data_IF_744242170332
#
_entry.id   IF_744242170332
#
_cell.length_a   1.000
_cell.length_b   1.000
_cell.length_c   1.000
_cell.angle_alpha   90.00
_cell.angle_beta   90.00
_cell.angle_gamma   90.00
#
_symmetry.space_group_name_H-M   'P 1'
#
loop_
_entity.id
_entity.type
_entity.pdbx_description
1 polymer ?
#
# COMPACT_ATOMS: atom_id res chain seq x y z
N UNK A 1 -1.80 -2.69 -31.78
CA UNK A 1 -0.64 -2.52 -31.23
C UNK A 1 -1.02 -2.51 -29.86
N UNK A 2 -1.11 -3.39 -28.90
CA UNK A 2 -1.93 -2.48 -27.46
C UNK A 2 -0.40 -1.82 -26.99
N UNK A 3 -1.04 -0.50 -25.78
CA UNK A 3 -0.30 0.36 -25.56
C UNK A 3 0.18 -0.60 -24.26
N UNK A 4 1.44 0.51 -23.60
CA UNK A 4 1.87 0.16 -22.46
C UNK A 4 0.63 0.09 -21.05
N UNK A 5 0.01 0.93 -21.14
CA UNK A 5 -1.12 1.17 -20.55
C UNK A 5 -2.21 0.20 -20.48
N UNK A 6 -2.68 -0.61 -21.43
CA UNK A 6 -3.55 -1.61 -22.08
C UNK A 6 -2.75 -2.91 -21.90
N UNK A 7 -1.66 -2.81 -21.58
CA UNK A 7 -0.90 -4.29 -21.43
C UNK A 7 -1.15 -4.01 -19.82
N UNK A 8 -0.67 -3.20 -18.94
CA UNK A 8 -0.87 -3.14 -17.68
C UNK A 8 -2.24 -3.82 -17.37
N UNK A 9 -2.92 -2.89 -17.69
CA UNK A 9 -4.51 -3.62 -17.71
C UNK A 9 -4.81 -4.56 -17.58
N UNK A 10 -4.89 -5.22 -19.05
CA UNK A 10 -4.81 -6.52 -19.31
C UNK A 10 -3.93 -7.41 -17.97
N UNK A 11 -2.39 -7.47 -17.45
CA UNK A 11 -1.98 -7.56 -16.52
C UNK A 11 -2.46 -7.85 -15.30
N UNK A 12 -3.18 -6.61 -14.60
CA UNK A 12 -3.89 -6.66 -13.20
C UNK A 12 -5.05 -7.76 -13.32
N UNK A 13 -6.01 -7.48 -14.26
CA UNK A 13 -7.34 -8.20 -14.82
C UNK A 13 -6.82 -9.52 -14.80
N UNK A 14 -5.78 -10.43 -15.58
CA UNK A 14 -5.35 -11.43 -14.98
C UNK A 14 -4.93 -11.98 -13.57
N UNK A 15 -4.67 -11.23 -12.78
CA UNK A 15 -3.50 -11.18 -11.49
C UNK A 15 -5.53 -11.24 -10.86
N UNK A 16 -6.28 -10.76 -10.82
CA UNK A 16 -7.32 -10.18 -10.37
C UNK A 16 -8.32 -11.53 -10.50
N UNK A 17 -8.16 -12.32 -11.58
CA UNK A 17 -9.19 -12.63 -11.83
C UNK A 17 -8.76 -14.22 -11.05
N UNK A 18 -7.23 -14.79 -11.70
CA UNK A 18 -6.70 -15.58 -10.94
C UNK A 18 -7.15 -15.67 -9.25
N UNK A 19 -7.19 -14.74 -8.31
CA UNK A 19 -7.21 -14.57 -7.07
C UNK A 19 -8.45 -14.91 -6.99
N UNK A 20 -9.83 -14.11 -7.81
CA UNK A 20 -11.16 -14.52 -7.73
C UNK A 20 -11.12 -15.90 -7.79
N UNK A 21 -10.69 -16.36 -9.00
CA UNK A 21 -10.91 -17.98 -8.50
C UNK A 21 -10.68 -18.98 -7.95
N UNK A 22 -9.43 -18.65 -7.40
CA UNK A 22 -8.60 -19.03 -6.19
C UNK A 22 -9.62 -19.10 -4.54
N UNK A 23 -9.94 -18.18 -4.58
CA UNK A 23 -10.74 -17.61 -3.51
C UNK A 23 -12.39 -18.05 -3.51
N UNK A 24 -12.60 -18.32 -4.35
CA UNK A 24 -14.14 -19.35 -4.74
C UNK A 24 -13.71 -20.95 -3.93
N UNK A 25 -12.61 -21.25 -4.77
CA UNK A 25 -12.50 -22.65 -4.30
C UNK A 25 -12.32 -22.65 -2.97
N UNK A 26 -11.40 -21.77 -2.31
CA UNK A 26 -11.42 -21.66 -0.62
C UNK A 26 -12.18 -21.67 -0.17
N UNK A 27 -13.54 -20.97 -1.10
CA UNK A 27 -14.76 -20.41 0.15
C UNK A 27 -15.73 -21.87 0.46
N UNK A 28 -15.44 -22.79 -1.14
CA UNK A 28 -16.21 -23.61 -1.49
C UNK A 28 -15.67 -24.96 0.00
N UNK A 29 -14.19 -25.15 -0.08
CA UNK A 29 -13.44 -25.94 0.93
C UNK A 29 -13.95 -25.62 2.56
N UNK A 30 -13.87 -24.16 2.75
CA UNK A 30 -14.21 -23.42 3.93
C UNK A 30 -15.78 -23.77 4.51
N UNK A 31 -16.24 -23.90 3.44
CA UNK A 31 -17.73 -24.23 4.14
C UNK A 31 -18.01 -25.65 4.92
N UNK A 32 -17.24 -26.32 4.45
CA UNK A 32 -17.06 -27.77 5.44
C UNK A 32 -16.69 -27.94 6.10
N UNK A 33 -16.08 -26.71 6.66
CA UNK A 33 -15.08 -26.73 8.16
C UNK A 33 -16.01 -26.86 9.09
N UNK A 34 -15.49 -27.19 10.56
CA UNK A 34 -16.34 -26.73 11.47
C UNK A 34 -15.06 -26.03 12.62
N UNK A 35 -16.16 -24.87 13.46
CA UNK A 35 -15.28 -24.34 14.67
C UNK A 35 -14.17 -25.03 15.32
N UNK A 36 -15.02 -26.38 15.32
CA UNK A 36 -14.96 -27.51 16.43
C UNK A 36 -13.34 -28.01 16.10
N UNK A 37 -13.17 -28.37 14.68
CA UNK A 37 -12.00 -29.37 14.48
C UNK A 37 -11.19 -28.11 13.60
N UNK A 38 -11.24 -26.72 13.27
CA UNK A 38 -10.67 -25.76 12.24
C UNK A 38 -8.83 -26.20 12.24
N UNK A 39 -8.51 -26.29 13.65
CA UNK A 39 -6.72 -26.45 13.37
C UNK A 39 -6.73 -27.84 12.85
N UNK A 40 -7.39 -29.05 13.35
CA UNK A 40 -7.10 -30.03 13.13
C UNK A 40 -7.56 -30.24 11.66
N UNK A 41 -8.57 -29.50 10.65
CA UNK A 41 -8.78 -29.38 9.30
C UNK A 41 -8.05 -28.43 8.82
N UNK A 42 -7.54 -27.82 9.20
CA UNK A 42 -6.29 -26.66 8.49
C UNK A 42 -4.88 -27.52 8.31
N UNK A 43 -4.29 -28.41 9.47
CA UNK A 43 -3.05 -29.06 9.63
C UNK A 43 -3.73 -30.51 8.43
N UNK A 44 -4.75 -30.91 8.12
CA UNK A 44 -4.77 -32.01 7.71
C UNK A 44 -5.49 -31.92 6.15
N UNK A 45 -5.58 -33.03 5.71
CA UNK A 45 -6.78 -32.77 3.91
C UNK A 45 -6.98 -31.60 3.60
N UNK A 46 -7.60 -30.83 4.12
CA UNK A 46 -8.57 -29.99 3.86
C UNK A 46 -7.32 -28.20 3.76
N UNK A 47 -6.68 -28.14 4.80
CA UNK A 47 -5.22 -27.31 4.86
C UNK A 47 -4.41 -27.47 3.49
N UNK A 48 -4.29 -28.90 3.54
CA UNK A 48 -3.48 -29.07 2.15
C UNK A 48 -3.68 -28.84 1.00
N UNK A 49 -4.87 -28.82 0.61
CA UNK A 49 -6.26 -28.78 -0.35
C UNK A 49 -5.61 -27.10 -0.69
N UNK A 50 -6.48 -26.26 0.40
CA UNK A 50 -6.15 -24.95 0.09
C UNK A 50 -4.57 -24.32 0.05
N UNK A 51 -3.86 -24.69 0.22
CA UNK A 51 -2.10 -24.46 0.15
C UNK A 51 -1.62 -24.76 -1.49
N UNK A 52 -2.07 -26.16 -2.05
CA UNK A 52 -2.36 -26.24 -3.17
C UNK A 52 -2.88 -25.37 -4.15
N UNK A 53 -4.13 -25.23 -3.94
CA UNK A 53 -5.17 -23.96 -4.69
C UNK A 53 -4.05 -23.12 -4.50
N UNK A 54 -4.18 -22.37 -3.44
CA UNK A 54 -3.08 -20.60 -3.69
C UNK A 54 -1.55 -20.97 -3.93
N UNK A 55 -1.23 -22.28 -3.84
CA UNK A 55 0.25 -22.35 -4.75
C UNK A 55 0.23 -22.78 -6.08
N UNK A 56 -1.16 -23.02 -6.53
CA UNK A 56 -1.00 -23.52 -8.13
C UNK A 56 -1.57 -21.54 -8.50
N UNK A 57 -2.56 -20.50 -7.69
CA UNK A 57 -2.72 -19.27 -8.23
C UNK A 57 -1.29 -18.60 -7.98
N UNK A 58 -0.56 -19.34 -7.47
CA UNK A 58 1.48 -18.28 -7.42
C UNK A 58 1.80 -18.68 -8.71
N UNK A 59 1.98 -19.96 -9.00
CA UNK A 59 2.82 -20.48 -10.09
C UNK A 59 1.94 -19.61 -11.37
N UNK A 60 0.59 -19.49 -11.75
CA UNK A 60 -0.21 -19.25 -12.98
C UNK A 60 0.17 -17.50 -12.99
N UNK A 61 0.21 -16.94 -11.63
CA UNK A 61 0.77 -15.45 -12.14
C UNK A 61 2.23 -15.24 -12.26
N UNK A 62 3.47 -15.88 -11.89
CA UNK A 62 4.81 -16.34 -12.21
C UNK A 62 4.93 -16.37 -13.00
N UNK A 63 3.94 -17.45 -13.70
CA UNK A 63 4.25 -17.78 -15.66
C UNK A 63 4.25 -16.56 -16.33
N UNK A 64 3.43 -15.94 -15.90
CA UNK A 64 3.01 -14.64 -17.43
C UNK A 64 3.87 -13.93 -17.03
N UNK A 65 4.53 -13.46 -16.21
CA UNK A 65 5.13 -12.34 -16.09
C UNK A 65 6.56 -11.92 -16.65
N UNK A 66 7.15 -12.91 -17.38
CA UNK A 66 8.21 -12.50 -18.27
C UNK A 66 7.48 -12.47 -19.65
N UNK A 67 6.46 -12.83 -20.17
CA UNK A 67 5.93 -12.30 -21.12
C UNK A 67 5.33 -10.90 -21.17
N UNK A 68 4.55 -10.78 -20.30
CA UNK A 68 4.07 -9.16 -19.32
C UNK A 68 5.45 -8.07 -19.69
N UNK A 69 6.27 -8.11 -19.28
CA UNK A 69 7.50 -7.27 -18.79
C UNK A 69 8.01 -7.53 -21.00
N UNK A 70 8.30 -8.42 -21.21
CA UNK A 70 8.55 -8.31 -23.09
C UNK A 70 8.09 -7.63 -23.80
N UNK A 71 6.55 -7.89 -23.59
CA UNK A 71 5.24 -6.96 -24.10
C UNK A 71 5.11 -5.64 -23.83
N UNK A 72 5.58 -5.20 -22.70
CA UNK A 72 5.70 -3.92 -22.08
C UNK A 72 7.07 -3.42 -23.08
N UNK A 73 8.26 -4.08 -22.85
CA UNK A 73 9.31 -3.74 -23.60
C UNK A 73 9.38 -3.35 -24.95
N UNK A 74 8.63 -4.46 -25.61
CA UNK A 74 8.84 -4.16 -27.24
C UNK A 74 7.50 -3.08 -27.65
N UNK A 75 6.44 -2.94 -27.00
CA UNK A 75 5.61 -1.69 -27.28
C UNK A 75 6.01 -0.45 -26.68
N UNK A 76 7.09 -0.03 -25.81
CA UNK A 76 8.19 0.89 -26.09
C UNK A 76 8.86 1.24 -26.61
N UNK A 77 9.38 -0.06 -27.97
CA UNK A 77 10.36 0.29 -29.24
C UNK A 77 12.02 -0.42 -28.54
N UNK A 78 11.74 -1.36 -27.55
CA UNK A 78 12.67 -2.22 -26.47
C UNK A 78 12.77 -3.04 -27.89
N UNK A 79 13.62 -4.75 -27.10
CA UNK A 79 13.63 -5.78 -27.62
C UNK A 79 12.20 -6.22 -28.51
N UNK A 80 12.14 -6.80 -29.31
CA UNK A 80 11.35 -7.35 -30.12
C UNK A 80 10.85 -8.60 -29.32
N UNK A 81 9.71 -9.40 -29.05
CA UNK A 81 9.28 -10.10 -28.63
C UNK A 81 10.26 -11.47 -28.98
N UNK A 82 10.58 -11.55 -30.13
CA UNK A 82 11.57 -12.74 -30.91
C UNK A 82 12.26 -12.58 -29.84
N UNK A 83 13.22 -11.26 -29.70
CA UNK A 83 14.65 -11.18 -29.19
C UNK A 83 14.66 -11.29 -27.77
N UNK A 84 13.34 -11.01 -27.51
CA UNK A 84 13.16 -11.14 -25.84
C UNK A 84 12.81 -12.46 -25.06
N UNK A 85 12.42 -13.44 -26.12
CA UNK A 85 12.34 -14.84 -26.09
C UNK A 85 13.60 -15.70 -25.85
N UNK A 86 14.74 -15.05 -26.17
CA UNK A 86 16.25 -15.26 -25.87
C UNK A 86 16.84 -15.19 -24.87
N UNK A 87 16.27 -14.56 -23.66
CA UNK A 87 16.24 -14.15 -22.57
C UNK A 87 16.58 -15.90 -21.73
N UNK A 88 17.63 -15.13 -20.44
CA UNK A 88 17.20 -16.71 -19.30
C UNK A 88 15.65 -16.15 -19.41
N UNK A 89 15.26 -18.06 -19.44
CA UNK A 89 13.63 -18.14 -18.47
C UNK A 89 13.49 -17.66 -17.90
N UNK A 90 12.66 -16.67 -16.66
CA UNK A 90 11.74 -17.23 -15.53
C UNK A 90 11.31 -18.30 -14.97
N UNK A 91 12.04 -19.11 -13.84
CA UNK A 91 11.24 -19.87 -13.03
C UNK A 91 10.16 -20.00 -12.50
N UNK A 92 8.53 -19.76 -12.96
CA UNK A 92 7.96 -20.02 -11.70
C UNK A 92 7.92 -20.83 -10.43
N UNK A 93 8.12 -21.83 -10.47
CA UNK A 93 8.27 -22.42 -9.19
C UNK A 93 9.05 -21.99 -8.31
N UNK A 94 10.24 -21.02 -8.43
CA UNK A 94 11.17 -20.52 -7.24
C UNK A 94 10.16 -19.11 -6.31
N UNK A 95 9.07 -19.17 -7.17
CA UNK A 95 8.20 -18.02 -6.44
C UNK A 95 6.90 -18.65 -5.53
N UNK A 96 6.67 -20.38 -5.64
CA UNK A 96 5.22 -20.90 -5.57
C UNK A 96 5.95 -20.98 -4.16
N UNK A 97 5.03 -21.67 -2.84
CA UNK A 97 4.62 -21.62 -1.79
C UNK A 97 5.12 -20.56 -0.72
N UNK A 98 5.81 -19.94 -0.97
CA UNK A 98 5.84 -18.25 -0.35
C UNK A 98 5.11 -17.61 0.25
N UNK A 99 5.25 -16.75 1.41
CA UNK A 99 4.45 -15.98 2.10
C UNK A 99 4.95 -14.77 1.66
N UNK A 100 4.29 -13.66 1.56
CA UNK A 100 4.69 -12.31 1.51
C UNK A 100 5.62 -11.90 2.26
N UNK A 101 6.22 -12.43 3.35
CA UNK A 101 7.38 -12.18 4.24
C UNK A 101 8.40 -13.26 4.27
N UNK A 102 7.84 -13.93 2.75
CA UNK A 102 9.47 -14.60 2.58
C UNK A 102 9.30 -16.37 3.51
N UNK A 103 8.25 -16.65 4.15
CA UNK A 103 8.10 -17.26 5.10
C UNK A 103 7.60 -18.98 4.35
N UNK A 104 7.17 -19.71 4.58
CA UNK A 104 6.44 -20.43 4.09
C UNK A 104 5.13 -20.55 3.74
N UNK A 105 4.22 -20.83 2.98
CA UNK A 105 2.70 -20.55 2.71
C UNK A 105 1.77 -21.15 3.64
N UNK A 106 2.28 -22.81 3.92
CA UNK A 106 1.24 -22.95 4.80
C UNK A 106 1.45 -22.84 6.12
N UNK A 107 2.28 -22.09 6.53
CA UNK A 107 2.19 -21.65 7.90
C UNK A 107 1.58 -20.43 8.04
N UNK A 108 1.59 -19.79 6.77
CA UNK A 108 0.63 -18.69 7.03
C UNK A 108 -1.31 -18.56 6.51
N UNK A 109 -1.22 -19.32 5.83
CA UNK A 109 -2.68 -20.10 5.88
C UNK A 109 -3.30 -20.98 6.86
N UNK A 110 -2.35 -21.55 7.68
CA UNK A 110 -2.51 -21.89 9.27
C UNK A 110 -3.24 -20.94 10.36
N UNK A 111 -3.10 -19.64 10.46
CA UNK A 111 -3.27 -18.53 11.44
C UNK A 111 -4.77 -18.17 11.29
N UNK A 112 -5.44 -18.40 9.94
CA UNK A 112 -6.77 -18.22 9.70
C UNK A 112 -7.89 -19.07 11.27
N UNK A 113 -7.06 -20.50 11.21
CA UNK A 113 -7.66 -21.10 12.17
C UNK A 113 -7.66 -20.38 13.78
N UNK A 114 -6.38 -20.20 14.21
CA UNK A 114 -5.99 -19.49 15.32
C UNK A 114 -6.72 -18.05 15.46
N UNK A 115 -7.39 -17.53 14.85
CA UNK A 115 -8.66 -16.61 14.42
C UNK A 115 -9.38 -17.13 14.89
N UNK A 116 -10.12 -17.99 14.35
CA UNK A 116 -11.17 -18.76 14.48
C UNK A 116 -11.57 -19.28 16.24
N UNK A 117 -10.00 -19.56 16.93
CA UNK A 117 -10.48 -19.90 18.11
C UNK A 117 -9.91 -18.53 19.16
N UNK A 118 -9.46 -18.04 18.74
CA UNK A 118 -9.04 -16.23 19.70
C UNK A 118 -10.48 -15.59 19.09
N UNK A 119 -11.38 -15.48 18.52
CA UNK A 119 -12.58 -15.30 18.26
C UNK A 119 -13.59 -15.89 19.89
N UNK A 120 -13.89 -17.44 19.28
CA UNK A 120 -14.79 -17.56 20.16
C UNK A 120 -14.19 -17.88 21.38
N UNK A 121 -12.68 -17.79 21.93
CA UNK A 121 -12.59 -17.36 23.08
C UNK A 121 -12.38 -16.13 23.62
N UNK A 122 -12.90 -14.77 23.03
CA UNK A 122 -13.29 -14.04 23.16
C UNK A 122 -15.07 -13.77 23.44
N UNK A 123 -15.87 -14.75 23.01
CA UNK A 123 -16.90 -14.60 23.28
C UNK A 123 -18.02 -14.41 22.11
N UNK A 124 -17.12 -14.65 20.90
CA UNK A 124 -17.85 -14.37 19.44
C UNK A 124 -18.59 -15.93 19.38
N UNK A 125 -19.83 -15.93 18.70
CA UNK A 125 -20.75 -17.25 18.22
C UNK A 125 -19.22 -17.93 16.82
N UNK A 126 -20.01 -19.05 17.39
CA UNK A 126 -18.63 -19.78 16.10
C UNK A 126 -19.09 -19.62 15.00
N UNK A 127 -20.25 -19.55 14.54
CA UNK A 127 -20.50 -18.81 13.26
C UNK A 127 -19.63 -17.42 13.01
N UNK A 128 -19.86 -17.10 13.39
CA UNK A 128 -19.64 -15.53 12.97
C UNK A 128 -17.68 -15.51 13.45
N UNK A 129 -17.15 -16.44 14.20
CA UNK A 129 -15.76 -16.58 14.06
C UNK A 129 -15.50 -17.27 13.12
N UNK A 130 -16.21 -17.84 12.33
CA UNK A 130 -15.97 -19.09 11.25
C UNK A 130 -15.83 -17.43 10.04
N UNK A 131 -16.74 -16.56 10.00
CA UNK A 131 -16.85 -15.91 8.96
C UNK A 131 -15.47 -15.32 9.31
N UNK A 132 -14.96 -14.69 10.26
CA UNK A 132 -14.26 -14.21 10.45
C UNK A 132 -12.72 -14.61 9.74
N UNK A 133 -12.32 -15.91 10.43
CA UNK A 133 -11.27 -16.91 9.62
C UNK A 133 -11.71 -16.98 8.28
N UNK A 134 -12.26 -16.86 7.37
CA UNK A 134 -12.58 -16.84 6.32
C UNK A 134 -11.80 -15.68 5.88
N UNK A 135 -12.31 -14.35 6.18
CA UNK A 135 -11.84 -13.19 5.98
C UNK A 135 -10.58 -13.23 5.77
N UNK A 136 -9.91 -13.81 6.99
CA UNK A 136 -8.44 -13.73 7.19
C UNK A 136 -7.84 -14.73 6.03
N UNK A 137 -8.44 -16.00 6.17
CA UNK A 137 -7.94 -16.33 4.55
C UNK A 137 -7.84 -16.39 3.49
N UNK A 138 -8.95 -15.48 3.26
CA UNK A 138 -8.81 -15.06 1.60
C UNK A 138 -7.86 -13.81 1.66
N UNK A 139 -7.68 -13.31 2.38
CA UNK A 139 -7.12 -11.69 2.61
C UNK A 139 -5.46 -12.33 2.57
N UNK A 140 -4.72 -13.12 3.20
CA UNK A 140 -3.89 -13.68 3.05
C UNK A 140 -3.88 -14.73 1.95
N UNK A 141 -4.37 -15.41 1.03
CA UNK A 141 -4.03 -16.09 0.27
C UNK A 141 -3.93 -14.80 -1.22
N UNK A 142 -5.27 -13.87 -1.38
CA UNK A 142 -4.81 -12.76 -2.38
C UNK A 142 -3.58 -12.02 -2.26
N UNK A 143 -3.07 -11.78 -1.07
CA UNK A 143 -1.71 -11.20 -1.10
C UNK A 143 -0.79 -11.93 -1.30
N UNK A 144 -0.42 -13.47 -0.80
CA UNK A 144 0.39 -14.05 -1.38
C UNK A 144 0.32 -13.87 -3.04
N UNK A 145 -0.70 -14.64 -3.57
CA UNK A 145 -0.79 -14.21 -4.92
C UNK A 145 -0.37 -12.96 -5.56
N UNK A 146 -1.04 -11.67 -5.02
CA UNK A 146 -0.65 -10.68 -5.75
C UNK A 146 0.63 -10.29 -5.88
N UNK A 147 1.55 -10.64 -4.40
CA UNK A 147 2.96 -10.49 -3.75
C UNK A 147 3.74 -10.98 -4.99
N UNK A 148 3.32 -12.35 -5.24
CA UNK A 148 4.06 -13.38 -6.26
C UNK A 148 4.00 -13.01 -7.50
N UNK A 149 2.80 -12.14 -7.89
CA UNK A 149 2.65 -11.50 -9.48
C UNK A 149 4.48 -10.59 -9.33
N UNK A 150 3.95 -9.21 -8.51
CA UNK A 150 4.63 -7.99 -8.28
C UNK A 150 6.44 -9.12 -8.17
N UNK A 151 6.47 -9.57 -7.47
CA UNK A 151 7.76 -10.33 -7.44
C UNK A 151 8.44 -11.16 -8.44
N UNK A 152 7.41 -11.66 -9.12
CA UNK A 152 8.00 -12.11 -10.47
C UNK A 152 8.24 -11.04 -11.96
N UNK A 153 7.30 -10.56 -11.73
CA UNK A 153 6.88 -8.84 -12.32
C UNK A 153 8.77 -8.17 -12.28
N UNK A 154 8.95 -8.25 -11.03
CA UNK A 154 10.20 -7.53 -10.68
C UNK A 154 11.53 -8.39 -11.00
N UNK A 155 11.37 -9.44 -10.61
CA UNK A 155 12.93 -10.47 -11.62
C UNK A 155 12.93 -10.44 -13.11
N UNK A 156 11.51 -10.12 -13.89
CA UNK A 156 11.47 -10.21 -15.15
C UNK A 156 11.93 -8.80 -15.65
N UNK A 157 11.60 -7.83 -15.11
CA UNK A 157 12.02 -6.83 -15.18
C UNK A 157 14.16 -6.14 -14.79
N UNK A 158 13.87 -6.65 -13.88
CA UNK A 158 15.85 -7.09 -13.79
C UNK A 158 16.72 -7.19 -14.33
N UNK A 159 15.81 -9.15 -14.62
CA UNK A 159 16.36 -9.75 -15.92
C UNK A 159 16.33 -9.16 -17.66
N UNK A 160 15.42 -7.95 -17.54
CA UNK A 160 15.42 -7.91 -18.96
C UNK A 160 15.89 -6.53 -19.61
N UNK A 161 16.81 -6.49 -20.55
CA UNK A 161 18.02 -5.41 -20.89
C UNK A 161 17.41 -3.96 -21.13
N UNK A 162 16.45 -3.73 -21.97
CA UNK A 162 15.71 -2.46 -22.01
C UNK A 162 14.75 -1.74 -20.84
N UNK A 163 14.78 -2.75 -19.87
CA UNK A 163 13.77 -2.12 -18.78
C UNK A 163 14.84 -1.18 -17.61
N UNK A 164 14.71 -0.26 -17.80
CA UNK A 164 15.43 0.83 -16.64
C UNK A 164 14.87 0.86 -15.05
N UNK A 165 13.38 1.22 -15.47
CA UNK A 165 12.66 1.33 -13.91
C UNK A 165 10.68 1.14 -14.51
N UNK A 166 10.57 1.15 -13.26
CA UNK A 166 8.61 1.30 -13.26
C UNK A 166 8.42 1.69 -12.33
N UNK A 167 6.63 2.77 -12.93
CA UNK A 167 6.05 2.92 -12.50
C UNK A 167 4.98 2.08 -11.25
N UNK A 168 4.63 3.04 -9.61
CA UNK A 168 3.28 2.44 -9.55
C UNK A 168 2.22 2.92 -10.27
N UNK A 169 1.39 1.70 -11.26
CA UNK A 169 -0.30 2.36 -10.79
C UNK A 169 -1.19 1.95 -10.36
N UNK A 170 -2.06 3.12 -9.75
CA UNK A 170 -3.13 2.49 -8.72
C UNK A 170 -4.09 2.50 -9.35
N UNK A 171 -5.36 1.59 -9.31
CA UNK A 171 -7.11 1.59 -9.87
C UNK A 171 -7.79 1.43 -8.72
N UNK A 172 -8.83 2.37 -8.72
CA UNK A 172 -9.72 2.51 -7.98
C UNK A 172 -10.54 0.90 -7.68
N UNK A 173 -11.30 0.78 -7.16
CA UNK A 173 -11.27 1.65 -5.39
C UNK A 173 -9.56 0.96 -4.84
N UNK A 174 -9.59 2.19 -4.04
CA UNK A 174 -7.95 1.81 -3.50
C UNK A 174 -7.78 2.31 -2.22
N UNK A 175 -6.83 2.10 -1.51
CA UNK A 175 -6.73 3.07 -0.05
C UNK A 175 -5.74 4.24 -0.34
N UNK A 176 -6.06 5.07 0.62
CA UNK A 176 -5.55 6.27 0.82
C UNK A 176 -3.95 6.20 0.77
N UNK A 177 -3.08 5.35 1.20
CA UNK A 177 -1.99 5.37 0.76
C UNK A 177 -1.35 4.68 -0.36
N UNK A 178 -2.54 3.80 -1.24
CA UNK A 178 -2.12 3.84 -1.98
C UNK A 178 -1.86 4.90 -3.25
N UNK A 179 -3.10 5.49 -3.06
CA UNK A 179 -3.44 6.57 -3.87
C UNK A 179 -2.14 7.79 -3.87
N UNK A 180 -1.78 7.80 -2.75
CA UNK A 180 -0.43 8.93 -2.76
C UNK A 180 0.75 8.22 -2.97
N UNK A 181 0.73 7.08 -3.50
CA UNK A 181 2.23 6.49 -4.05
C UNK A 181 1.81 6.59 -5.85
N UNK A 182 0.79 6.63 -6.03
CA UNK A 182 0.59 6.86 -7.68
C UNK A 182 1.29 7.71 -8.58
N UNK A 183 2.04 7.07 -9.28
CA UNK A 183 2.55 7.34 -10.41
C UNK A 183 4.22 7.94 -9.78
N UNK A 184 4.49 7.09 -8.22
CA UNK A 184 5.74 7.31 -7.78
C UNK A 184 6.70 6.03 -9.00
N UNK A 185 7.87 6.41 -9.42
CA UNK A 185 8.87 6.23 -10.17
C UNK A 185 9.93 5.08 -8.94
N UNK A 186 10.18 3.97 -9.50
CA UNK A 186 11.45 3.07 -8.80
C UNK A 186 12.29 2.51 -9.98
N UNK A 187 13.31 2.19 -9.43
CA UNK A 187 14.59 1.20 -10.09
C UNK A 187 14.09 0.08 -10.19
N UNK A 188 14.32 -0.61 -11.52
CA UNK A 188 14.21 -1.96 -11.78
C UNK A 188 14.48 -2.91 -10.40
N UNK A 189 15.51 -2.47 -9.77
CA UNK A 189 15.88 -3.67 -8.51
C UNK A 189 15.53 -3.30 -7.17
N UNK A 190 14.33 -2.27 -7.02
CA UNK A 190 14.15 -1.68 -5.60
C UNK A 190 12.52 -2.19 -6.03
N UNK A 191 12.42 -2.99 -4.92
CA UNK A 191 10.81 -2.89 -4.58
C UNK A 191 10.16 -1.76 -4.05
N UNK A 192 8.63 -1.78 -3.76
CA UNK A 192 7.78 -0.94 -2.64
C UNK A 192 7.27 -1.42 -1.63
N UNK A 193 7.17 -0.82 -0.45
CA UNK A 193 6.48 -1.64 0.74
C UNK A 193 4.98 -1.51 -0.31
N UNK A 194 4.60 -2.43 0.71
CA UNK A 194 2.57 -3.32 0.35
C UNK A 194 1.93 -3.09 1.88
N UNK A 195 0.47 -3.11 1.87
CA UNK A 195 0.17 -3.72 3.09
C UNK A 195 -1.02 -5.38 2.24
N UNK A 196 -1.40 -6.06 2.94
CA UNK A 196 -2.34 -6.77 2.91
C UNK A 196 -3.26 -6.10 2.05
N UNK A 197 -4.08 -6.91 0.74
CA UNK A 197 -5.15 -6.29 0.08
C UNK A 197 -4.46 -5.07 -0.85
N UNK A 198 -3.42 -5.03 -0.70
CA UNK A 198 -2.75 -3.81 -2.08
C UNK A 198 -2.86 -4.41 -3.62
N UNK A 199 -3.73 -3.81 -4.15
CA UNK A 199 -4.20 -3.34 -5.29
C UNK A 199 -2.93 -2.97 -6.72
N UNK A 200 -1.85 -2.57 -5.73
CA UNK A 200 -1.10 -1.38 -6.87
C UNK A 200 -0.18 -2.24 -7.59
N UNK A 201 0.21 -2.21 -9.32
CA UNK A 201 0.75 -2.47 -9.97
C UNK A 201 2.11 -1.92 -10.54
N UNK A 202 3.02 -2.87 -11.55
CA UNK A 202 3.80 -1.97 -11.53
C UNK A 202 4.04 -1.94 -12.76
N UNK A 203 3.93 -1.07 -13.45
CA UNK A 203 4.49 -0.76 -15.09
C UNK A 203 5.46 -0.45 -15.37
N UNK A 204 6.51 -1.25 -16.21
CA UNK A 204 7.99 -1.75 -16.75
C UNK A 204 7.79 -0.46 -17.45
N UNK A 205 9.09 0.31 -17.77
CA UNK A 205 10.05 1.56 -18.16
C UNK A 205 10.98 1.10 -19.12
N UNK A 206 11.60 1.37 -20.26
CA UNK A 206 12.00 1.43 -21.00
C UNK A 206 13.31 2.71 -20.82
N UNK A 207 12.62 3.81 -20.44
CA UNK A 207 13.35 5.27 -20.47
C UNK A 207 12.24 5.83 -19.30
N UNK A 208 13.51 6.70 -18.15
CA UNK A 208 13.08 7.47 -17.60
C UNK A 208 11.87 8.83 -17.52
N UNK A 209 11.41 8.67 -18.57
CA UNK A 209 10.29 9.50 -19.22
C UNK A 209 8.85 9.33 -18.29
N UNK A 210 8.14 10.23 -17.58
CA UNK A 210 7.06 10.10 -17.00
C UNK A 210 6.05 9.44 -17.41
N UNK A 211 5.26 8.57 -17.30
CA UNK A 211 4.22 7.55 -18.20
C UNK A 211 3.01 8.14 -17.57
N UNK A 212 1.98 8.67 -18.72
CA UNK A 212 0.77 9.00 -18.42
C UNK A 212 0.27 7.72 -17.91
N UNK A 213 0.07 8.16 -15.58
CA UNK A 213 -0.57 7.33 -15.11
C UNK A 213 -0.97 8.27 -13.94
N UNK A 214 -2.23 8.06 -13.52
CA UNK A 214 -3.16 9.30 -12.62
C UNK A 214 -2.23 9.14 -11.66
N UNK A 215 -2.42 10.89 -11.49
CA UNK A 215 -1.82 11.30 -10.43
C UNK A 215 -2.72 11.08 -9.43
N UNK A 216 -2.17 11.27 -7.74
CA UNK A 216 -3.03 11.38 -6.55
C UNK A 216 -4.13 12.14 -6.72
N UNK A 217 -4.01 13.03 -7.06
CA UNK A 217 -5.19 14.56 -7.30
C UNK A 217 -6.24 13.88 -8.34
N UNK A 218 -5.37 13.25 -9.61
CA UNK A 218 -6.93 12.39 -10.50
C UNK A 218 -7.68 11.71 -9.65
N UNK A 219 -7.18 10.42 -8.61
CA UNK A 219 -7.32 9.64 -8.14
C UNK A 219 -8.81 9.81 -7.59
N UNK A 220 -8.21 11.33 -6.79
CA UNK A 220 -9.06 11.41 -5.77
C UNK A 220 -10.32 12.32 -6.09
N UNK A 221 -10.32 12.75 -6.98
CA UNK A 221 -11.16 13.46 -8.16
C UNK A 221 -11.92 12.40 -8.28
N UNK A 222 -11.61 11.53 -9.37
CA UNK A 222 -12.44 10.76 -9.89
C UNK A 222 -13.80 9.41 -8.32
N UNK A 223 -12.74 10.30 -7.04
CA UNK A 223 -14.30 9.56 -5.95
C UNK A 223 -15.12 10.18 -5.98
N UNK A 224 -16.00 9.68 -5.72
CA UNK A 224 -17.51 10.58 -5.21
C UNK A 224 -16.90 11.15 -3.62
N UNK A 225 -18.04 11.99 -3.36
CA UNK A 225 -18.03 12.53 -1.73
C UNK A 225 -17.73 11.71 -0.75
N UNK A 226 -18.95 10.41 -0.59
CA UNK A 226 -18.46 9.41 0.43
C UNK A 226 -17.59 8.46 0.07
N UNK A 227 -17.09 8.23 -0.98
CA UNK A 227 -15.68 7.38 -1.35
C UNK A 227 -14.47 8.11 -0.96
N UNK A 228 -14.51 9.59 -1.12
CA UNK A 228 -13.26 10.64 -0.46
C UNK A 228 -13.51 10.38 1.05
N UNK A 229 -14.58 10.60 1.69
CA UNK A 229 -14.92 9.98 3.07
C UNK A 229 -14.33 9.08 3.53
N UNK A 230 -14.51 8.24 3.23
CA UNK A 230 -14.30 6.66 3.45
C UNK A 230 -12.80 6.82 3.73
N UNK A 231 -12.09 6.99 1.85
CA UNK A 231 -10.75 6.63 2.09
C UNK A 231 -10.04 7.87 2.69
N UNK A 232 -10.17 8.82 2.72
CA UNK A 232 -9.56 9.96 3.52
C UNK A 232 -9.99 10.50 4.54
N UNK A 233 -10.69 9.62 5.46
CA UNK A 233 -11.49 10.38 6.35
C UNK A 233 -12.49 11.63 6.01
N UNK A 234 -13.45 11.91 6.45
CA UNK A 234 -14.20 13.01 6.60
C UNK A 234 -13.68 14.55 6.73
N UNK A 235 -12.60 14.27 7.82
CA UNK A 235 -11.67 15.74 7.59
C UNK A 235 -10.42 15.95 6.77
N UNK A 236 -9.70 14.90 6.12
CA UNK A 236 -8.81 14.39 5.28
C UNK A 236 -9.27 14.72 3.85
N UNK A 237 -10.39 14.40 3.61
CA UNK A 237 -11.06 14.89 2.28
C UNK A 237 -11.41 16.15 2.24
N UNK A 238 -11.69 16.88 3.44
CA UNK A 238 -12.10 18.18 3.30
C UNK A 238 -10.58 19.05 3.04
N UNK A 239 -9.90 18.27 4.06
CA UNK A 239 -8.44 19.23 3.61
C UNK A 239 -7.88 19.38 2.61
N UNK A 240 -8.04 17.79 1.50
CA UNK A 240 -7.79 18.07 0.32
C UNK A 240 -8.97 18.53 -0.89
N UNK A 241 -10.06 18.84 -0.48
CA UNK A 241 -11.07 19.70 -1.21
C UNK A 241 -10.33 20.97 -1.07
N UNK A 242 -10.09 21.50 -0.18
CA UNK A 242 -9.36 22.80 0.60
C UNK A 242 -8.17 23.36 -0.10
N UNK A 243 -7.09 22.24 -1.23
CA UNK A 243 -6.32 22.28 -1.41
C UNK A 243 -5.40 21.87 -1.00
N UNK A 244 -5.21 21.34 -0.09
CA UNK A 244 -4.44 20.16 0.74
C UNK A 244 -3.93 19.65 0.01
N UNK A 245 -2.28 19.55 0.28
CA UNK A 245 -1.37 18.03 -0.58
C UNK A 245 -1.94 17.00 0.27
N UNK A 246 -2.15 15.99 -0.79
CA UNK A 246 -2.53 14.77 -0.32
C UNK A 246 -1.79 14.00 0.17
N UNK A 247 -0.35 14.22 -0.02
CA UNK A 247 0.81 13.32 0.64
C UNK A 247 0.83 13.79 1.79
N UNK A 248 0.83 15.06 2.53
CA UNK A 248 1.11 16.05 3.57
C UNK A 248 -0.59 15.01 4.26
N UNK A 249 -1.47 14.91 3.85
CA UNK A 249 -2.54 14.98 4.91
C UNK A 249 -2.50 13.15 5.10
N UNK A 250 -2.85 12.73 4.21
CA UNK A 250 -2.24 11.22 4.39
C UNK A 250 -1.36 10.69 5.75
N UNK A 251 -0.15 11.20 5.52
CA UNK A 251 0.72 10.74 6.33
C UNK A 251 1.01 11.32 7.66
N UNK A 252 0.10 12.43 7.68
CA UNK A 252 -0.08 12.97 8.97
C UNK A 252 -0.68 11.53 10.07
N UNK A 253 -1.50 10.88 9.62
CA UNK A 253 -2.42 9.66 10.40
C UNK A 253 -1.34 8.76 10.85
N UNK A 254 -0.32 8.57 10.59
CA UNK A 254 1.14 7.78 10.77
C UNK A 254 2.07 8.35 12.24
N UNK A 255 1.94 9.46 12.19
CA UNK A 255 2.41 10.08 13.62
C UNK A 255 1.31 10.71 14.23
N UNK A 256 -0.20 10.31 14.49
CA UNK A 256 -1.29 10.59 15.20
C UNK A 256 -0.49 10.41 16.35
N UNK A 257 -1.05 11.57 17.23
CA UNK A 257 -0.94 11.27 18.86
C UNK A 257 -2.25 12.59 19.19
N UNK A 258 -2.30 11.80 20.53
CA UNK A 258 -3.63 12.71 21.54
C UNK A 258 -2.22 13.75 22.56
N UNK A 259 -2.77 14.85 22.30
CA UNK A 259 -1.65 15.65 23.68
C UNK A 259 -2.73 16.24 24.73
N UNK A 260 -2.38 16.73 25.78
CA UNK A 260 -3.27 17.31 26.86
C UNK A 260 -2.57 18.78 26.92
N UNK A 261 -3.42 19.89 26.64
CA UNK A 261 -3.32 21.01 26.82
C UNK A 261 -3.88 21.88 27.11
N UNK A 262 -3.92 23.00 28.17
CA UNK A 262 -5.20 23.38 28.63
C UNK A 262 -6.04 23.12 29.19
N UNK A 263 -6.17 21.43 29.69
CA UNK A 263 -7.52 21.16 29.63
C UNK A 263 -8.17 20.33 28.69
N UNK A 264 -7.60 20.25 27.62
CA UNK A 264 -8.41 19.62 26.20
C UNK A 264 -7.23 18.57 25.49
N UNK A 265 -8.09 17.44 25.06
CA UNK A 265 -7.54 16.60 24.22
C UNK A 265 -7.54 17.47 22.63
N UNK A 266 -6.45 17.39 22.27
CA UNK A 266 -6.09 17.74 21.14
C UNK A 266 -5.50 16.67 20.29
N UNK A 267 -5.69 16.38 18.74
CA UNK A 267 -5.44 15.42 17.90
C UNK A 267 -4.25 16.44 17.12
N UNK A 268 -2.92 15.54 17.24
CA UNK A 268 -2.00 16.07 16.61
C UNK A 268 -0.92 15.32 15.94
N UNK A 269 -0.24 15.47 15.18
CA UNK A 269 1.12 14.44 14.66
C UNK A 269 2.35 15.29 14.92
N UNK A 270 3.45 14.17 14.90
CA UNK A 270 4.70 14.75 14.43
C UNK A 270 5.05 14.18 13.06
N UNK A 271 4.52 14.00 12.17
CA UNK A 271 4.69 13.64 10.49
C UNK A 271 4.67 15.08 10.30
N UNK A 272 5.89 15.30 9.22
CA UNK A 272 6.02 16.26 8.24
C UNK A 272 6.36 17.72 9.44
N UNK A 273 6.68 16.91 10.82
CA UNK A 273 7.27 18.15 11.79
C UNK A 273 8.31 18.50 11.52
N UNK A 274 9.41 18.07 10.69
CA UNK A 274 10.85 18.19 10.93
C UNK A 274 10.93 19.84 10.14
N UNK A 275 12.30 20.25 10.33
CA UNK A 275 13.06 21.61 10.24
C UNK A 275 12.78 21.94 8.47
N UNK A 276 12.84 20.74 7.74
CA UNK A 276 12.84 20.97 6.37
C UNK A 276 11.46 20.76 5.50
N UNK A 277 10.59 19.94 6.50
CA UNK A 277 8.92 20.25 6.14
C UNK A 277 8.69 21.66 5.59
N UNK A 278 7.19 21.85 4.69
CA UNK A 278 6.59 23.00 4.87
C UNK A 278 5.99 23.44 6.76
N UNK A 279 5.77 22.84 7.24
CA UNK A 279 5.37 23.22 8.61
C UNK A 279 6.65 24.09 8.80
N UNK A 280 7.62 23.00 9.24
CA UNK A 280 9.11 23.40 9.80
C UNK A 280 9.49 24.42 9.21
N UNK A 281 9.19 24.70 7.57
CA UNK A 281 9.90 26.26 6.99
C UNK A 281 8.91 27.54 7.50
N UNK A 282 7.93 27.12 7.32
CA UNK A 282 6.85 28.30 8.36
C UNK A 282 7.15 28.45 9.43
N UNK A 283 7.20 27.85 10.28
CA UNK A 283 8.00 28.05 11.37
C UNK A 283 9.25 29.18 11.34
N UNK A 284 10.49 28.63 10.93
CA UNK A 284 11.60 29.06 10.77
C UNK A 284 11.25 30.53 10.61
N UNK A 285 10.37 31.16 9.52
CA UNK A 285 10.36 31.77 8.66
C UNK A 285 8.96 32.85 9.56
N UNK A 286 8.30 32.39 10.55
CA UNK A 286 7.67 33.10 11.47
C UNK A 286 8.32 33.73 12.80
N UNK A 287 9.96 33.70 13.12
CA UNK A 287 10.74 34.21 14.11
C UNK A 287 10.42 33.22 15.24
N UNK A 288 9.56 31.76 15.27
CA UNK A 288 9.00 30.89 16.25
C UNK A 288 10.43 30.68 17.06
N UNK A 289 11.44 31.48 17.92
CA UNK A 289 12.12 30.94 18.63
C UNK A 289 12.33 29.46 19.48
N UNK A 290 11.40 28.91 19.51
CA UNK A 290 11.05 27.30 19.60
C UNK A 290 12.30 26.66 18.81
N UNK A 291 12.91 26.81 17.81
CA UNK A 291 13.82 26.19 16.95
C UNK A 291 15.13 26.44 17.51
N UNK A 292 15.34 27.74 18.24
CA UNK A 292 16.44 28.01 18.76
C UNK A 292 16.70 27.44 20.01
N UNK A 293 15.64 27.29 20.75
CA UNK A 293 15.67 26.50 21.80
C UNK A 293 16.39 25.11 21.71
N UNK A 294 15.79 24.42 21.15
CA UNK A 294 16.53 22.87 20.89
C UNK A 294 17.61 22.65 20.22
N UNK A 295 18.12 23.97 19.78
CA UNK A 295 19.76 23.84 19.19
C UNK A 295 20.43 23.92 21.12
N UNK A 296 20.33 24.18 21.84
CA UNK A 296 21.14 24.90 22.77
C UNK A 296 21.00 24.03 23.73
N UNK A 297 20.15 23.03 24.28
CA UNK A 297 20.51 22.09 24.80
C UNK A 297 21.41 20.58 24.89
N UNK A 298 21.98 20.31 24.06
CA UNK A 298 23.07 19.39 24.15
C UNK A 298 23.83 20.03 23.40
N UNK A 299 25.27 20.15 24.04
CA UNK A 299 26.38 20.43 23.43
C UNK A 299 27.04 19.53 22.90
N UNK A 300 27.08 18.48 22.23
CA UNK A 300 27.56 17.64 21.39
C UNK A 300 27.20 17.82 19.85
N UNK A 301 28.03 18.57 19.17
CA UNK A 301 28.39 18.19 18.05
C UNK A 301 28.32 16.64 17.28
N UNK A 302 27.11 16.02 17.03
CA UNK A 302 27.20 14.71 16.60
C UNK A 302 26.57 14.51 15.40
N UNK A 303 27.20 14.18 14.43
CA UNK A 303 26.89 14.25 12.95
C UNK A 303 25.44 14.01 12.55
N UNK A 304 24.43 13.56 13.40
CA UNK A 304 23.01 13.30 12.81
C UNK A 304 22.41 14.90 12.28
N UNK A 305 23.47 15.11 11.38
CA UNK A 305 22.56 16.07 10.58
C UNK A 305 21.15 15.85 10.33
N UNK A 306 20.47 14.88 9.47
CA UNK A 306 19.47 14.69 8.98
C UNK A 306 17.78 13.97 9.46
N UNK A 307 17.71 14.05 10.58
CA UNK A 307 16.66 14.07 11.12
C UNK A 307 16.28 14.83 12.79
N UNK A 308 16.32 15.56 12.78
CA UNK A 308 15.67 16.46 14.00
C UNK A 308 14.13 16.54 14.08
N UNK A 309 13.38 15.93 14.47
CA UNK A 309 12.09 16.21 14.13
C UNK A 309 11.63 17.80 15.20
N UNK A 310 11.30 18.29 15.06
CA UNK A 310 10.43 19.47 16.05
C UNK A 310 9.80 18.91 16.85
N UNK A 311 10.41 19.34 18.48
CA UNK A 311 9.70 18.62 19.59
C UNK A 311 7.77 19.11 19.19
N UNK A 312 7.60 19.82 18.62
CA UNK A 312 6.19 20.59 18.78
C UNK A 312 5.45 20.20 17.59
N UNK A 313 4.53 19.23 17.79
CA UNK A 313 3.89 18.40 16.76
C UNK A 313 3.02 19.92 16.35
N UNK A 314 2.03 19.21 15.10
CA UNK A 314 0.99 19.73 14.47
C UNK A 314 -0.30 19.70 14.41
N UNK A 315 -1.55 20.24 14.74
CA UNK A 315 -2.36 19.80 14.59
C UNK A 315 -2.94 19.28 13.60
N UNK A 316 -3.67 18.02 13.56
CA UNK A 316 -4.80 17.45 12.67
C UNK A 316 -5.82 17.95 12.17
N UNK A 317 -5.96 17.65 10.62
CA UNK A 317 -6.97 18.90 10.39
C UNK A 317 -8.33 18.54 10.86
N UNK A 318 -8.50 17.17 11.29
CA UNK A 318 -9.73 17.18 12.34
C UNK A 318 -9.58 18.44 13.59
N UNK A 319 -8.75 19.21 14.01
CA UNK A 319 -8.89 19.48 14.85
C UNK A 319 -8.69 21.02 14.39
N UNK A 320 -7.87 21.07 13.30
CA UNK A 320 -8.10 22.47 12.64
C UNK A 320 -9.77 22.72 12.24
N UNK A 321 -10.41 21.86 11.68
CA UNK A 321 -11.67 22.25 11.01
C UNK A 321 -12.48 22.03 12.41
N UNK A 322 -11.95 21.76 13.64
CA UNK A 322 -13.36 22.15 15.29
C UNK A 322 -12.90 23.49 16.00
N UNK A 323 -11.82 24.11 15.38
CA UNK A 323 -10.91 25.49 16.04
C UNK A 323 -11.87 26.60 15.18
N UNK A 324 -11.54 25.82 13.96
CA UNK A 324 -11.38 27.55 13.38
C UNK A 324 -13.12 28.25 13.57
N UNK A 325 -13.17 29.18 13.26
CA UNK A 325 -14.56 29.82 13.58
C UNK A 325 -15.16 29.74 12.05
N UNK A 326 -14.56 30.13 11.32
CA UNK A 326 -14.88 30.13 9.77
C UNK A 326 -13.85 29.89 8.77
N UNK A 327 -14.17 30.18 7.36
CA UNK A 327 -13.55 29.12 6.05
C UNK A 327 -12.44 29.71 5.98
N UNK A 328 -11.95 31.05 6.36
CA UNK A 328 -10.97 31.90 6.18
C UNK A 328 -9.92 31.36 7.06
N UNK A 329 -10.13 31.26 8.09
CA UNK A 329 -9.51 30.39 9.71
C UNK A 329 -8.97 29.19 9.21
N UNK A 330 -10.00 28.16 8.73
CA UNK A 330 -9.44 27.29 7.93
C UNK A 330 -8.84 27.07 7.20
N UNK A 331 -8.48 27.96 6.06
CA UNK A 331 -7.42 28.19 5.32
C UNK A 331 -6.34 28.52 5.60
N UNK A 332 -6.60 29.29 6.90
CA UNK A 332 -5.30 30.18 7.21
C UNK A 332 -4.33 28.82 8.85
N UNK A 333 -5.21 28.05 8.76
CA UNK A 333 -4.89 27.52 9.55
C UNK A 333 -4.47 25.98 8.80
N UNK A 334 -4.76 25.48 8.09
CA UNK A 334 -4.57 24.84 6.95
C UNK A 334 -3.07 25.26 6.69
N UNK A 335 -2.61 25.88 6.04
CA UNK A 335 -1.47 26.59 5.39
C UNK A 335 -0.43 26.69 6.46
N UNK A 336 -0.92 27.16 7.81
CA UNK A 336 0.18 27.27 8.96
C UNK A 336 0.60 25.67 9.46
N UNK A 337 0.02 24.91 9.66
CA UNK A 337 0.14 23.70 10.03
C UNK A 337 1.38 22.94 8.67
N UNK A 338 1.20 23.32 7.50
CA UNK A 338 1.69 23.13 6.36
C UNK A 338 0.79 21.74 5.62
N UNK A 339 -0.49 22.00 5.64
CA UNK A 339 -0.98 20.95 4.37
C UNK A 339 -1.37 21.62 3.67
N UNK A 340 -1.54 22.54 2.96
CA UNK A 340 -1.64 23.73 1.72
C UNK A 340 -0.22 24.75 1.57
N UNK A 341 0.49 24.56 0.90
CA UNK A 341 1.71 25.38 0.23
C UNK A 341 1.07 27.06 0.17
#
# INVERSE_FOLDING_TARGET
METPPELGRRRYDQVAATIRAIIEQIQQIWRTLSAETIEDDLLGEAGATIAEAAMAGQFSVAEAAQAYVAAQMAAQGGLSLAQAALLPALRPPGFVGLAPGGGRLETLLFLPGIGVRRRIAAGLPPEEAMIGGLVDMTMYIATAIADTARTADQVAMAAHPSCVAYVRVVRLPACSRCIVLSGQMYTRSEGFLRHPNCDCETLPLREHEWPDVPSPQTLFDQLDKEQQQRVFTVAGARAIRAGGDIGYVVNARRGMDTTHIYGRDLQVTHEGATRRSAYGRSRSRAGDDFARFAGQRHGEATSARYFRSTRTPRLMPEEIFRIADDRDEELRLLRRYGYIA
#
